data_IF_894673964627
#
_entry.id   IF_894673964627
#
_cell.length_a   1.000
_cell.length_b   1.000
_cell.length_c   1.000
_cell.angle_alpha   90.00
_cell.angle_beta   90.00
_cell.angle_gamma   90.00
#
_symmetry.space_group_name_H-M   'P 1'
#
loop_
_entity.id
_entity.type
_entity.pdbx_description
1 polymer ?
#
# COMPACT_ATOMS: atom_id res chain seq x y z
N UNK A 1 6.03 6.08 17.55
CA UNK A 1 5.19 4.91 16.67
C UNK A 1 5.79 3.82 17.01
N UNK A 2 4.80 2.89 16.69
CA UNK A 2 5.51 1.10 17.05
C UNK A 2 6.59 0.92 15.26
N UNK A 3 7.18 0.38 15.51
CA UNK A 3 8.20 -0.02 14.37
C UNK A 3 7.41 -1.16 13.57
N UNK A 4 7.27 -1.27 12.33
CA UNK A 4 6.97 -2.03 11.51
C UNK A 4 8.60 -2.05 9.89
N UNK A 5 8.89 -3.36 9.96
CA UNK A 5 10.13 -4.15 9.09
C UNK A 5 9.27 -4.17 7.81
N UNK A 6 9.80 -3.82 6.47
CA UNK A 6 9.72 -3.99 5.62
C UNK A 6 10.34 -4.70 4.27
N UNK A 7 10.15 -5.60 3.61
CA UNK A 7 11.00 -5.76 2.37
C UNK A 7 10.13 -6.58 1.38
N UNK A 8 10.40 -5.55 0.11
CA UNK A 8 9.17 -5.48 -0.65
C UNK A 8 9.93 -5.84 -1.85
N UNK A 9 9.28 -7.11 -2.63
CA UNK A 9 9.79 -7.81 -4.01
C UNK A 9 10.28 -6.43 -4.84
N UNK A 10 10.94 -6.99 -5.87
CA UNK A 10 11.25 -6.23 -7.19
C UNK A 10 10.33 -5.35 -8.12
N UNK A 11 10.83 -4.54 -8.43
CA UNK A 11 9.50 -3.94 -8.85
C UNK A 11 8.92 -2.48 -8.23
N UNK A 12 8.77 -2.49 -6.91
CA UNK A 12 8.44 -1.65 -5.95
C UNK A 12 10.02 -0.77 -5.80
N UNK A 13 9.49 0.48 -6.09
CA UNK A 13 9.90 1.37 -5.94
C UNK A 13 9.52 3.11 -4.30
N UNK A 14 10.37 2.69 -3.56
CA UNK A 14 9.93 3.64 -2.84
C UNK A 14 10.38 5.17 -2.63
N UNK A 15 9.34 5.75 -2.43
CA UNK A 15 8.71 6.93 -2.41
C UNK A 15 9.67 7.93 -1.15
N UNK A 16 10.41 8.27 -0.76
CA UNK A 16 11.22 9.11 -0.01
C UNK A 16 9.97 10.56 0.81
N UNK A 17 9.53 9.62 1.84
CA UNK A 17 8.77 10.18 2.55
C UNK A 17 9.05 11.87 3.27
N UNK A 18 10.50 11.54 3.60
CA UNK A 18 10.94 13.24 4.04
C UNK A 18 11.99 14.06 3.18
N UNK A 19 11.80 13.19 1.89
CA UNK A 19 12.11 14.28 0.71
C UNK A 19 11.60 15.83 0.67
N UNK A 20 12.12 16.82 -0.04
CA UNK A 20 11.03 18.42 -0.21
C UNK A 20 10.18 18.00 -0.96
N UNK A 21 8.83 18.67 -0.40
CA UNK A 21 8.22 18.82 -1.56
C UNK A 21 8.26 19.55 -3.23
N UNK A 22 9.22 20.40 -3.02
CA UNK A 22 9.86 21.26 -4.32
C UNK A 22 10.46 20.22 -4.92
N UNK A 23 11.83 19.61 -4.06
CA UNK A 23 12.54 18.42 -5.17
C UNK A 23 11.80 17.14 -5.47
N UNK A 24 10.96 16.72 -5.02
CA UNK A 24 10.30 15.46 -5.21
C UNK A 24 9.46 16.29 -6.56
N UNK A 25 8.26 17.21 -6.76
CA UNK A 25 8.14 17.71 -7.49
C UNK A 25 9.03 17.82 -8.83
N UNK A 26 9.85 18.16 -8.79
CA UNK A 26 10.60 18.50 -9.65
C UNK A 26 11.33 17.64 -10.62
N UNK A 27 11.63 16.89 -9.40
CA UNK A 27 12.08 15.19 -9.89
C UNK A 27 11.33 14.56 -10.97
N UNK A 28 9.92 14.89 -10.65
CA UNK A 28 8.78 14.03 -11.30
C UNK A 28 8.99 14.94 -13.06
N UNK A 29 8.89 15.96 -12.76
CA UNK A 29 8.58 17.17 -14.12
C UNK A 29 9.76 16.30 -14.62
N UNK A 30 11.14 16.46 -14.18
CA UNK A 30 12.32 15.70 -15.03
C UNK A 30 12.47 14.52 -16.04
N UNK A 31 11.48 13.52 -14.77
CA UNK A 31 11.19 12.54 -15.53
C UNK A 31 9.85 12.27 -16.23
N UNK A 32 9.15 13.11 -16.20
CA UNK A 32 8.43 13.06 -17.79
C UNK A 32 8.71 13.44 -19.04
N UNK A 33 9.66 14.44 -18.76
CA UNK A 33 10.77 14.88 -19.96
C UNK A 33 10.77 14.02 -20.45
N UNK A 34 11.79 12.58 -20.22
CA UNK A 34 12.14 11.41 -20.33
C UNK A 34 11.20 10.41 -21.23
N UNK A 35 9.75 10.60 -20.42
CA UNK A 35 8.90 9.47 -20.67
C UNK A 35 7.23 10.43 -21.57
N UNK A 36 7.89 11.66 -22.19
CA UNK A 36 6.39 12.50 -22.91
C UNK A 36 6.65 13.75 -23.51
N UNK A 37 6.18 13.74 -24.47
CA UNK A 37 6.19 15.11 -25.25
C UNK A 37 5.27 16.14 -24.42
N UNK A 38 4.30 15.70 -23.15
CA UNK A 38 3.47 16.81 -22.83
C UNK A 38 4.23 18.53 -22.38
N UNK A 39 3.00 19.20 -22.62
CA UNK A 39 3.34 20.24 -22.44
C UNK A 39 3.81 20.82 -20.84
N UNK A 40 4.75 22.12 -20.65
CA UNK A 40 5.38 22.17 -19.26
C UNK A 40 3.82 22.46 -18.24
N UNK A 41 2.99 22.96 -18.73
CA UNK A 41 1.87 23.26 -17.94
C UNK A 41 1.50 21.64 -17.07
N UNK A 42 0.69 21.04 -18.13
CA UNK A 42 0.63 19.57 -18.31
C UNK A 42 1.37 18.79 -16.99
N UNK A 43 2.82 18.81 -17.44
CA UNK A 43 3.86 18.49 -16.78
C UNK A 43 3.86 18.91 -15.03
N UNK A 44 3.67 19.90 -14.91
CA UNK A 44 3.20 20.80 -14.10
C UNK A 44 2.26 20.10 -12.86
N UNK A 45 1.13 20.12 -13.58
CA UNK A 45 -0.24 19.91 -13.00
C UNK A 45 -0.53 18.46 -12.61
N UNK A 46 0.72 17.22 -13.27
CA UNK A 46 0.33 16.04 -12.96
C UNK A 46 1.60 16.06 -11.81
N UNK A 47 3.01 16.68 -11.84
CA UNK A 47 3.48 16.48 -10.56
C UNK A 47 2.80 17.24 -9.26
N UNK A 48 1.98 18.43 -9.62
CA UNK A 48 1.02 18.96 -7.95
C UNK A 48 0.23 17.97 -7.86
N UNK A 49 -0.68 17.23 -8.51
CA UNK A 49 -1.75 15.98 -8.35
C UNK A 49 -1.11 14.99 -7.94
N UNK A 50 0.16 14.64 -8.02
CA UNK A 50 1.15 13.41 -7.10
C UNK A 50 1.16 13.70 -5.99
N UNK A 51 1.41 15.17 -5.86
CA UNK A 51 2.39 15.43 -4.67
C UNK A 51 0.99 15.18 -3.74
N UNK A 52 0.09 16.34 -4.06
CA UNK A 52 -1.31 16.71 -3.18
C UNK A 52 -1.72 14.98 -3.05
N UNK A 53 -1.65 13.77 -3.79
CA UNK A 53 -2.38 12.57 -3.33
C UNK A 53 -1.20 12.61 -2.25
N UNK A 54 0.06 12.16 -2.45
CA UNK A 54 0.56 11.80 -1.60
C UNK A 54 0.84 12.84 0.27
N UNK A 55 0.28 14.23 -0.33
CA UNK A 55 0.22 14.63 1.34
C UNK A 55 -1.15 14.65 1.66
N UNK A 56 -2.12 13.80 1.27
CA UNK A 56 -2.89 13.41 1.52
C UNK A 56 -2.87 12.66 2.21
N UNK A 57 -2.13 11.49 2.01
CA UNK A 57 -1.54 10.16 2.72
C UNK A 57 -1.00 10.44 3.80
N UNK A 58 -0.15 11.09 3.48
CA UNK A 58 0.53 11.35 4.82
C UNK A 58 0.03 12.18 6.16
N UNK A 59 -0.77 13.05 5.56
CA UNK A 59 -1.78 13.25 6.58
C UNK A 59 -2.54 12.06 7.04
N UNK A 60 -3.23 10.75 6.50
CA UNK A 60 -3.85 9.78 6.86
C UNK A 60 -2.77 8.94 7.87
N UNK A 61 -1.65 9.16 8.18
CA UNK A 61 -0.71 8.12 8.44
C UNK A 61 -0.17 7.63 7.91
N UNK A 62 0.42 7.77 6.84
CA UNK A 62 1.36 6.84 5.68
C UNK A 62 2.77 7.29 6.27
N UNK A 63 3.17 5.18 6.60
CA UNK A 63 4.25 5.39 6.73
C UNK A 63 5.67 5.00 6.07
N UNK A 64 4.92 4.20 4.96
CA UNK A 64 5.68 3.85 3.55
C UNK A 64 4.38 4.18 2.35
N UNK A 65 5.26 4.47 1.24
CA UNK A 65 4.56 4.52 0.03
C UNK A 65 5.64 4.25 -1.24
N UNK A 66 5.37 3.33 -1.69
CA UNK A 66 5.71 3.09 -2.96
C UNK A 66 5.36 2.86 -4.49
N UNK A 67 5.69 3.13 -5.42
CA UNK A 67 5.50 2.60 -6.67
C UNK A 67 5.87 1.11 -7.41
N UNK A 68 4.75 0.51 -7.71
CA UNK A 68 5.14 -1.16 -8.62
C UNK A 68 5.01 -0.70 -9.83
N UNK A 69 6.00 -0.74 -10.40
CA UNK A 69 5.99 -1.01 -11.58
C UNK A 69 6.32 -2.44 -12.60
N UNK A 70 5.77 -2.97 -13.22
CA UNK A 70 5.69 -4.50 -13.81
C UNK A 70 5.69 -4.25 -15.25
N UNK A 71 6.51 -5.01 -15.78
CA UNK A 71 6.18 -5.55 -17.29
C UNK A 71 5.41 -6.42 -17.69
N UNK A 72 4.43 -6.28 -18.64
CA UNK A 72 3.75 -7.70 -18.57
C UNK A 72 4.25 -8.35 -19.93
N UNK A 73 3.87 -9.56 -20.09
CA UNK A 73 4.47 -10.48 -20.89
C UNK A 73 4.49 -9.71 -22.65
N UNK A 74 3.08 -9.43 -22.70
CA UNK A 74 3.14 -8.27 -23.69
C UNK A 74 4.22 -7.32 -23.92
N UNK A 75 4.97 -6.95 -23.02
CA UNK A 75 5.65 -5.95 -23.12
C UNK A 75 5.34 -4.39 -22.71
N UNK A 76 3.76 -4.21 -21.96
CA UNK A 76 3.23 -3.10 -21.37
C UNK A 76 3.87 -2.70 -20.10
N UNK A 77 3.78 -1.47 -19.86
CA UNK A 77 3.56 -1.16 -17.54
C UNK A 77 2.74 -0.87 -17.39
N UNK A 78 2.37 -1.94 -16.33
CA UNK A 78 1.51 -1.60 -15.45
C UNK A 78 1.73 -0.97 -14.26
N UNK A 79 0.77 -0.05 -13.33
CA UNK A 79 1.06 0.30 -12.71
C UNK A 79 0.06 0.60 -11.17
N UNK A 80 0.83 -0.02 -9.98
CA UNK A 80 0.33 -0.07 -9.01
C UNK A 80 0.95 0.89 -7.86
N UNK A 81 -0.17 1.38 -6.62
CA UNK A 81 0.47 2.17 -5.73
C UNK A 81 0.78 1.02 -4.46
N UNK A 82 1.52 1.02 -3.58
CA UNK A 82 1.50 0.55 -2.44
C UNK A 82 1.60 0.98 -1.13
N UNK A 83 0.75 1.16 -0.55
CA UNK A 83 1.15 2.22 0.70
C UNK A 83 0.87 1.50 2.28
N UNK A 84 1.18 1.87 3.16
CA UNK A 84 1.35 1.61 4.33
C UNK A 84 1.11 2.18 5.58
N UNK A 85 -0.13 2.51 5.97
CA UNK A 85 -0.67 3.47 6.66
C UNK A 85 -0.64 2.93 8.50
N UNK A 86 -0.58 3.48 9.22
CA UNK A 86 0.17 3.42 11.11
C UNK A 86 -1.00 4.25 11.70
N UNK A 87 -2.59 3.54 12.04
CA UNK A 87 -3.89 4.40 12.71
C UNK A 87 -3.93 4.13 14.09
N UNK A 88 -3.89 4.73 14.95
CA UNK A 88 -4.38 4.38 16.31
C UNK A 88 -5.58 4.13 15.87
N UNK A 89 -6.15 3.06 16.79
CA UNK A 89 -7.67 2.56 16.85
C UNK A 89 -7.99 1.27 17.93
N UNK A 90 -8.90 1.59 18.52
CA UNK A 90 -9.26 0.36 19.40
C UNK A 90 -9.72 -0.92 19.17
N UNK A 91 -8.51 -2.00 19.19
CA UNK A 91 -8.62 -2.78 18.75
C UNK A 91 -9.38 -3.54 19.28
N UNK A 92 -9.97 -3.80 20.41
CA UNK A 92 -11.05 -4.87 21.47
C UNK A 92 -10.61 -5.69 21.96
N UNK A 93 -11.42 -7.14 22.32
CA UNK A 93 -10.51 -7.98 22.36
C UNK A 93 -9.76 -8.86 21.93
N UNK A 94 -8.26 -9.40 22.21
CA UNK A 94 -7.71 -9.63 21.25
C UNK A 94 -8.04 -11.02 20.40
N UNK A 95 -7.37 -11.19 19.56
CA UNK A 95 -7.48 -12.08 18.42
C UNK A 95 -9.42 -11.84 17.54
N UNK A 96 -9.75 -10.65 18.07
CA UNK A 96 -11.08 -10.47 17.46
C UNK A 96 -11.35 -9.30 16.59
N UNK A 97 -10.45 -8.34 16.13
CA UNK A 97 -10.17 -7.42 15.49
C UNK A 97 -10.61 -7.87 14.24
N UNK A 98 -9.83 -8.72 13.59
CA UNK A 98 -10.18 -9.15 12.43
C UNK A 98 -11.62 -9.38 11.88
N UNK A 99 -12.38 -9.96 12.50
CA UNK A 99 -13.49 -10.37 12.66
C UNK A 99 -14.87 -9.40 12.64
N UNK A 100 -14.69 -8.48 13.50
CA UNK A 100 -14.88 -7.26 14.42
C UNK A 100 -15.15 -6.66 13.06
N UNK A 101 -13.84 -5.97 12.62
CA UNK A 101 -13.94 -4.68 10.72
C UNK A 101 -14.17 -5.60 9.95
N UNK A 102 -14.48 -7.02 9.83
CA UNK A 102 -14.76 -6.95 8.25
C UNK A 102 -16.55 -7.49 7.91
N UNK A 103 -16.77 -7.42 9.53
CA UNK A 103 -18.56 -7.35 9.51
C UNK A 103 -18.51 -5.84 9.76
N UNK A 104 -18.09 -4.68 10.07
CA UNK A 104 -18.50 -3.27 9.63
C UNK A 104 -17.91 -3.10 8.91
N UNK A 105 -17.05 -3.34 7.65
CA UNK A 105 -16.83 -3.24 6.35
C UNK A 105 -18.10 -3.84 5.22
N UNK A 106 -18.23 -4.92 5.67
CA UNK A 106 -19.65 -5.68 5.24
C UNK A 106 -20.78 -4.92 5.06
N UNK A 107 -20.19 -3.93 6.57
CA UNK A 107 -22.01 -3.54 6.15
C UNK A 107 -21.79 -2.23 5.48
N UNK A 108 -20.62 -1.42 5.39
CA UNK A 108 -20.19 -0.42 4.95
C UNK A 108 -20.50 -0.25 3.19
N UNK A 109 -19.76 -1.21 2.76
CA UNK A 109 -19.37 -1.74 1.28
C UNK A 109 -20.07 -2.70 1.35
N UNK A 110 -21.27 -2.66 0.71
CA UNK A 110 -22.21 -4.81 0.23
C UNK A 110 -21.57 -5.29 -0.56
N UNK A 111 -21.13 -4.05 -1.47
CA UNK A 111 -20.82 -4.83 -2.71
C UNK A 111 -19.01 -5.21 -2.97
N UNK A 112 -18.15 -4.68 -2.15
CA UNK A 112 -17.12 -5.16 -1.78
C UNK A 112 -17.03 -6.55 -1.66
N UNK A 113 -15.37 -7.43 -1.90
CA UNK A 113 -15.12 -8.22 -1.67
C UNK A 113 -14.44 -8.42 -0.07
N UNK A 114 -14.84 -9.45 0.89
CA UNK A 114 -14.29 -8.80 2.19
C UNK A 114 -14.16 -10.50 2.57
N UNK A 115 -13.12 -10.82 3.38
CA UNK A 115 -12.62 -12.06 3.62
C UNK A 115 -11.82 -11.61 4.93
N UNK A 116 -11.14 -12.47 5.81
CA UNK A 116 -10.29 -12.42 7.00
C UNK A 116 -9.45 -13.69 6.44
N UNK A 117 -8.00 -13.25 6.41
CA UNK A 117 -7.18 -13.89 5.45
C UNK A 117 -6.04 -13.95 7.12
N UNK A 118 -5.20 -15.34 6.41
CA UNK A 118 -3.99 -15.91 7.49
C UNK A 118 -2.68 -15.38 6.78
N UNK A 119 -2.43 -14.14 7.33
CA UNK A 119 -0.57 -13.30 6.51
C UNK A 119 0.17 -14.18 7.55
N UNK A 120 1.72 -14.30 7.14
CA UNK A 120 2.58 -14.46 8.44
C UNK A 120 2.90 -13.51 9.44
N UNK A 121 2.25 -12.34 8.91
CA UNK A 121 2.46 -10.82 9.99
C UNK A 121 1.22 -10.75 10.81
N UNK A 122 0.00 -12.41 10.40
CA UNK A 122 -1.26 -12.17 11.38
C UNK A 122 -2.33 -12.59 10.71
N UNK A 123 -3.34 -12.41 11.28
CA UNK A 123 -4.91 -12.57 10.77
C UNK A 123 -4.79 -11.00 10.40
N UNK A 124 -5.88 -10.90 8.63
CA UNK A 124 -6.01 -9.37 8.98
C UNK A 124 -8.03 -9.40 7.74
N UNK A 125 -8.48 -8.81 8.16
CA UNK A 125 -9.81 -8.31 7.54
C UNK A 125 -9.18 -7.94 6.32
N UNK A 126 -9.51 -8.17 4.99
CA UNK A 126 -8.97 -7.76 3.36
C UNK A 126 -10.29 -7.67 3.25
N UNK A 127 -9.83 -6.58 2.30
CA UNK A 127 -11.17 -5.95 0.96
C UNK A 127 -10.73 -5.42 -0.23
N UNK A 128 -11.23 -5.79 -1.02
CA UNK A 128 -10.86 -5.61 -2.42
C UNK A 128 -12.32 -4.98 -2.66
N UNK A 129 -11.91 -3.72 -3.61
CA UNK A 129 -13.36 -2.46 -4.17
C UNK A 129 -13.31 -2.12 -5.44
N UNK A 130 -13.83 -1.69 -6.19
CA UNK A 130 -13.36 -0.58 -7.56
C UNK A 130 -13.87 0.72 -6.96
N UNK A 131 -13.20 1.31 -7.11
CA UNK A 131 -13.48 3.35 -6.80
C UNK A 131 -13.77 4.10 -8.18
N UNK A 132 -14.99 4.44 -8.40
CA UNK A 132 -14.59 5.88 -9.40
C UNK A 132 -14.00 6.95 -8.92
N UNK A 133 -13.47 6.91 -9.38
CA UNK A 133 -11.79 8.22 -8.99
C UNK A 133 -12.18 9.54 -10.12
N UNK A 134 -12.78 10.67 -9.95
CA UNK A 134 -12.59 11.81 -10.97
C UNK A 134 -11.34 11.93 -11.54
N UNK A 135 -10.97 12.00 -12.76
CA UNK A 135 -9.54 12.66 -13.53
C UNK A 135 -9.94 13.97 -13.97
N UNK A 136 -8.98 14.86 -13.81
CA UNK A 136 -8.72 16.21 -14.17
C UNK A 136 -8.53 15.87 -15.40
N UNK A 137 -9.04 16.40 -16.69
CA UNK A 137 -8.80 15.78 -18.06
C UNK A 137 -7.56 17.01 -18.93
N UNK A 138 -7.71 18.17 -17.69
CA UNK A 138 -7.28 19.30 -18.08
C UNK A 138 -5.89 19.11 -17.52
N UNK A 139 -5.27 17.87 -16.64
CA UNK A 139 -4.08 17.53 -16.53
C UNK A 139 -3.26 16.80 -17.50
N UNK A 140 -4.35 16.51 -18.29
CA UNK A 140 -3.90 15.61 -19.39
C UNK A 140 -4.29 15.79 -20.94
N UNK A 141 -4.72 17.51 -20.83
CA UNK A 141 -4.85 18.39 -21.90
C UNK A 141 -6.23 18.19 -23.04
N UNK A 142 -7.03 17.23 -21.97
CA UNK A 142 -8.45 16.60 -22.59
C UNK A 142 -9.42 17.66 -21.97
N UNK A 143 -10.44 18.30 -22.99
CA UNK A 143 -11.67 19.60 -22.38
C UNK A 143 -12.44 18.30 -21.75
N UNK A 144 -12.06 18.86 -20.49
CA UNK A 144 -13.07 18.22 -19.18
C UNK A 144 -12.67 17.78 -18.19
N UNK A 145 -13.59 16.78 -17.26
CA UNK A 145 -13.11 15.78 -16.02
C UNK A 145 -13.75 13.99 -16.80
N UNK A 146 -13.09 13.75 -16.49
CA UNK A 146 -13.38 11.97 -16.50
C UNK A 146 -13.13 11.53 -15.30
N UNK A 147 -14.06 10.60 -15.07
CA UNK A 147 -14.22 9.37 -13.94
C UNK A 147 -12.99 7.71 -14.08
N UNK A 148 -12.27 7.59 -13.80
CA UNK A 148 -11.27 6.46 -14.01
C UNK A 148 -12.25 5.03 -12.80
N UNK A 149 -11.58 4.33 -13.14
CA UNK A 149 -11.71 3.17 -11.66
C UNK A 149 -10.71 2.57 -11.30
N UNK A 150 -10.47 3.09 -10.50
CA UNK A 150 -9.03 2.21 -9.57
C UNK A 150 -9.60 0.79 -8.53
N UNK A 151 -9.19 -0.28 -8.60
CA UNK A 151 -9.03 -1.60 -7.95
C UNK A 151 -8.30 -0.75 -6.72
N UNK A 152 -8.90 -1.11 -5.46
CA UNK A 152 -8.00 -0.70 -3.93
C UNK A 152 -8.01 -2.02 -3.33
N UNK A 153 -7.26 -2.49 -2.97
CA UNK A 153 -7.35 -3.90 -1.96
C UNK A 153 -6.45 -2.64 -0.68
N UNK A 154 -7.37 -3.16 0.66
CA UNK A 154 -7.03 -3.02 1.94
C UNK A 154 -7.11 -4.28 3.00
N UNK A 155 -5.95 -4.72 3.37
CA UNK A 155 -5.50 -5.36 4.27
C UNK A 155 -5.26 -4.11 5.70
N UNK A 156 -6.05 -4.95 7.05
CA UNK A 156 -6.22 -4.41 8.18
C UNK A 156 -5.41 -5.60 9.43
N UNK A 157 -4.24 -5.06 9.88
CA UNK A 157 -3.79 -6.29 10.65
C UNK A 157 -3.82 -5.26 11.92
N UNK A 158 -3.92 -5.54 13.12
CA UNK A 158 -3.82 -5.00 14.88
C UNK A 158 -2.37 -5.66 14.88
N UNK A 159 -1.87 -4.36 15.54
CA UNK A 159 -0.59 -4.45 15.98
C UNK A 159 -0.73 -5.15 17.29
N UNK A 160 -0.05 -5.93 17.59
CA UNK A 160 0.25 -6.75 18.42
C UNK A 160 0.62 -6.19 19.63
N UNK A 161 1.06 -5.00 19.86
CA UNK A 161 1.42 -4.55 21.37
C UNK A 161 1.00 -2.80 21.24
N UNK A 162 0.24 -2.79 20.27
CA UNK A 162 -0.18 -1.34 20.41
C UNK A 162 -1.41 -0.78 20.13
N UNK A 163 -2.03 0.24 20.54
CA UNK A 163 -3.48 0.38 20.04
C UNK A 163 -3.54 0.60 18.45
N UNK A 164 -2.41 0.22 17.69
CA UNK A 164 -2.63 1.19 16.43
C UNK A 164 -2.98 -0.27 15.23
N UNK A 165 -3.20 -0.13 14.17
CA UNK A 165 -3.72 -0.63 13.20
C UNK A 165 -2.76 -0.68 11.96
N UNK A 166 -1.78 -1.48 11.68
CA UNK A 166 -1.05 -1.33 10.18
C UNK A 166 -2.74 -1.80 9.08
N UNK A 167 -2.93 -0.14 8.26
CA UNK A 167 -3.72 -0.69 7.27
C UNK A 167 -2.49 -0.91 5.80
N UNK A 168 -2.30 -1.72 5.13
CA UNK A 168 -1.74 -2.14 4.02
C UNK A 168 -2.78 -1.66 3.03
N UNK A 169 -2.39 -0.68 1.94
CA UNK A 169 -3.36 -0.50 0.90
C UNK A 169 -2.91 -0.78 -0.57
N UNK A 170 -3.08 -1.09 -1.41
CA UNK A 170 -2.73 -1.16 -2.66
C UNK A 170 -3.66 -0.74 -3.78
N UNK A 171 -3.43 -0.14 -4.50
CA UNK A 171 -4.67 0.30 -5.64
C UNK A 171 -4.07 0.45 -7.16
N UNK A 172 -4.52 0.24 -8.12
CA UNK A 172 -4.52 0.36 -9.35
C UNK A 172 -5.69 0.58 -10.34
N UNK A 173 -5.21 1.07 -11.59
CA UNK A 173 -6.32 1.24 -12.85
C UNK A 173 -5.91 0.60 -13.69
N UNK A 174 -4.75 -0.55 -13.57
CA UNK A 174 -4.88 -1.64 -14.66
C UNK A 174 -5.47 -3.15 -14.22
N UNK A 175 -6.51 -2.94 -14.24
CA UNK A 175 -8.18 -3.93 -13.32
C UNK A 175 -7.52 -5.43 -14.39
N UNK A 176 -7.38 -5.30 -15.55
CA UNK A 176 -7.16 -6.23 -16.17
C UNK A 176 -5.97 -7.40 -15.61
N UNK A 177 -4.90 -6.68 -15.18
CA UNK A 177 -4.15 -7.70 -14.79
C UNK A 177 -4.17 -8.07 -12.81
N UNK A 178 -5.25 -7.75 -13.06
CA UNK A 178 -5.80 -8.01 -10.99
C UNK A 178 -5.14 -9.79 -10.48
N UNK A 179 -5.02 -10.48 -11.57
CA UNK A 179 -4.45 -11.81 -10.61
C UNK A 179 -3.04 -11.94 -10.52
N UNK A 180 -2.01 -11.16 -11.40
CA UNK A 180 -0.82 -10.82 -11.22
C UNK A 180 -0.51 -9.46 -10.24
N UNK A 181 -1.50 -8.84 -9.58
CA UNK A 181 -0.98 -7.67 -9.50
C UNK A 181 -1.35 -8.58 -8.10
N UNK A 182 -2.64 -9.81 -7.49
CA UNK A 182 -2.78 -10.38 -6.60
C UNK A 182 -1.60 -10.81 -5.81
N UNK A 183 -1.11 -11.56 -6.89
CA UNK A 183 0.69 -12.45 -6.22
C UNK A 183 1.56 -11.36 -5.67
N UNK A 184 2.07 -10.38 -6.58
CA UNK A 184 3.04 -9.47 -5.98
C UNK A 184 2.62 -8.80 -4.82
N UNK A 185 1.07 -8.43 -4.67
CA UNK A 185 0.68 -7.80 -3.46
C UNK A 185 0.46 -8.49 -2.47
N UNK A 186 0.50 -9.94 -2.46
CA UNK A 186 0.54 -10.85 -1.47
C UNK A 186 1.77 -11.56 -0.92
N UNK A 187 3.02 -11.30 -1.80
CA UNK A 187 4.09 -11.29 -1.82
C UNK A 187 4.88 -10.25 -1.24
N UNK A 188 4.11 -9.14 -0.88
CA UNK A 188 4.46 -7.75 -0.57
C UNK A 188 4.53 -7.92 0.86
N UNK A 189 2.69 -7.57 0.95
CA UNK A 189 2.21 -7.63 2.63
C UNK A 189 3.15 -9.31 3.40
N UNK A 190 3.61 -10.28 2.39
CA UNK A 190 4.37 -11.33 3.48
C UNK A 190 5.87 -10.58 3.99
N UNK A 191 6.24 -10.07 2.99
CA UNK A 191 7.44 -9.03 3.47
C UNK A 191 7.63 -8.17 5.04
N UNK A 192 6.10 -8.10 5.17
CA UNK A 192 5.80 -7.24 6.17
C UNK A 192 6.00 -8.02 8.19
N UNK A 193 6.84 -7.50 8.76
CA UNK A 193 6.96 -7.88 10.10
C UNK A 193 6.44 -6.74 11.32
N UNK A 194 5.89 -7.22 11.95
CA UNK A 194 6.04 -6.45 13.46
C UNK A 194 7.25 -6.63 14.54
N UNK A 195 8.30 -7.36 13.94
CA UNK A 195 9.62 -7.79 14.53
C UNK A 195 11.11 -7.28 13.48
N UNK A 196 11.67 -6.98 14.41
CA UNK A 196 13.23 -6.88 13.44
C UNK A 196 13.69 -7.64 12.75
N UNK A 197 14.11 -7.37 11.51
CA UNK A 197 14.76 -8.66 10.90
C UNK A 197 16.15 -9.76 11.64
N UNK A 198 16.01 -10.47 11.35
CA UNK A 198 17.20 -11.56 12.37
C UNK A 198 18.51 -10.95 11.86
N UNK A 199 19.14 -10.25 12.50
CA UNK A 199 20.65 -10.43 12.36
C UNK A 199 21.32 -11.66 12.08
N UNK A 200 21.97 -11.93 10.71
CA UNK A 200 22.59 -13.25 10.63
C UNK A 200 23.55 -13.11 11.18
N UNK A 201 24.31 -13.02 12.27
CA UNK A 201 24.80 -13.15 13.93
C UNK A 201 23.79 -14.24 14.61
N UNK A 202 22.35 -13.86 14.43
CA UNK A 202 21.51 -14.52 15.92
C UNK A 202 21.56 -15.85 14.78
N UNK A 203 21.96 -16.78 14.38
CA UNK A 203 21.90 -17.89 13.88
C UNK A 203 21.92 -19.63 14.65
N UNK A 204 22.46 -18.72 15.50
CA UNK A 204 22.88 -20.28 16.15
C UNK A 204 22.11 -20.80 17.45
N UNK A 205 20.52 -20.40 17.68
CA UNK A 205 19.78 -21.03 17.88
C UNK A 205 18.66 -22.03 16.98
N UNK A 206 18.35 -23.02 17.42
CA UNK A 206 17.69 -23.67 16.53
C UNK A 206 16.12 -23.24 16.90
N UNK A 207 15.60 -23.57 15.48
CA UNK A 207 13.99 -23.03 15.60
C UNK A 207 13.04 -23.13 16.46
N UNK A 208 13.18 -24.12 17.07
CA UNK A 208 12.26 -24.50 17.67
C UNK A 208 11.83 -23.91 18.97
N UNK A 209 13.19 -23.49 19.45
CA UNK A 209 13.75 -22.59 20.83
C UNK A 209 12.88 -20.96 20.44
N UNK A 210 13.07 -20.83 19.36
CA UNK A 210 12.41 -19.29 18.97
C UNK A 210 11.33 -19.46 18.60
N UNK A 211 10.80 -20.29 18.25
CA UNK A 211 9.04 -20.26 17.64
C UNK A 211 8.22 -20.39 19.51
N UNK A 212 8.65 -21.23 20.83
CA UNK A 212 8.42 -21.22 22.12
C UNK A 212 8.88 -19.61 22.72
N UNK A 213 9.79 -19.15 22.05
CA UNK A 213 9.40 -17.63 22.74
C UNK A 213 8.13 -16.58 21.96
N UNK A 214 8.82 -16.70 20.57
CA UNK A 214 7.42 -16.47 20.17
C UNK A 214 6.13 -16.29 20.24
N UNK A 215 6.01 -17.83 20.80
CA UNK A 215 4.35 -18.23 21.26
C UNK A 215 4.42 -17.60 22.73
N UNK A 216 5.04 -17.84 23.24
CA UNK A 216 5.38 -17.28 24.71
C UNK A 216 4.94 -15.66 24.88
N UNK A 217 4.76 -14.86 23.98
CA UNK A 217 4.72 -13.45 23.88
C UNK A 217 3.40 -13.31 23.02
N UNK A 218 2.95 -14.21 22.39
CA UNK A 218 1.24 -14.15 22.27
C UNK A 218 1.25 -13.70 20.38
#
# INVERSE_FOLDING_TARGET
MPSVWLSLPEGFTDIDLAEDPGDRMSRIVDGLDGLTDAGPEQKLGIAVSAELALQAQLREGAVHVSNCLVQTEEGEIVQGVFSLYLREQEQGAPGGYPQRVARELATAWPDADIEVLDFPLGRAAVTVRDLAVPVSGTAYGLPGSGVTTVRQLEALFAHPWSPHVLAVVFSTQHLDYWDGWSVLVGAAISGISFYPPLNETSNALPPERQDNIRKAFG
#
